data_IF_606557956545
#
_entry.id   IF_606557956545
#
_cell.length_a   1.000
_cell.length_b   1.000
_cell.length_c   1.000
_cell.angle_alpha   90.00
_cell.angle_beta   90.00
_cell.angle_gamma   90.00
#
_symmetry.space_group_name_H-M   'P 1'
#
loop_
_entity.id
_entity.type
_entity.pdbx_description
1 polymer ?
#
# COMPACT_ATOMS: atom_id res chain seq x y z
N UNK A 1 -1.24 -18.90 -6.46
CA UNK A 1 -1.19 -19.65 -8.07
C UNK A 1 -2.34 -18.70 -8.29
N UNK A 2 -2.69 -17.95 -9.84
CA UNK A 2 -3.20 -17.27 -10.68
C UNK A 2 -3.90 -18.41 -11.14
N UNK A 3 -5.78 -18.40 -10.95
CA UNK A 3 -6.65 -19.67 -11.78
C UNK A 3 -6.48 -19.35 -13.12
N UNK A 4 -6.40 -20.13 -13.89
CA UNK A 4 -6.78 -19.49 -15.23
C UNK A 4 -8.62 -19.68 -15.51
N UNK A 5 -9.33 -20.02 -14.76
CA UNK A 5 -10.62 -19.80 -15.43
C UNK A 5 -11.07 -18.75 -14.38
N UNK A 6 -10.79 -17.88 -13.54
CA UNK A 6 -10.80 -16.16 -13.64
C UNK A 6 -10.32 -14.77 -14.07
N UNK A 7 -9.08 -15.44 -14.94
CA UNK A 7 -8.73 -14.39 -16.27
C UNK A 7 -7.59 -15.39 -17.54
N UNK A 8 -7.91 -14.41 -18.34
CA UNK A 8 -6.96 -15.12 -19.62
C UNK A 8 -5.93 -15.82 -19.38
N UNK A 9 -5.91 -17.30 -19.80
CA UNK A 9 -4.42 -18.19 -19.52
C UNK A 9 -3.24 -17.34 -20.02
N UNK A 10 -3.43 -16.54 -20.70
CA UNK A 10 -1.78 -15.71 -20.82
C UNK A 10 -1.26 -14.96 -19.85
N UNK A 11 -2.39 -14.12 -19.20
CA UNK A 11 -2.21 -13.12 -18.39
C UNK A 11 -1.59 -14.16 -16.88
N UNK A 12 -2.42 -15.64 -16.66
CA UNK A 12 -2.03 -15.88 -15.39
C UNK A 12 -0.63 -16.62 -15.49
N UNK A 13 -0.27 -17.20 -17.20
CA UNK A 13 0.93 -17.57 -17.25
C UNK A 13 2.34 -16.46 -16.96
N UNK A 14 2.03 -15.24 -17.38
CA UNK A 14 2.95 -14.11 -17.00
C UNK A 14 2.93 -14.01 -15.51
N UNK A 15 1.86 -13.55 -14.60
CA UNK A 15 1.79 -13.83 -13.11
C UNK A 15 2.46 -14.45 -12.42
N UNK A 16 2.13 -16.51 -13.31
CA UNK A 16 2.55 -16.96 -12.50
C UNK A 16 4.55 -17.42 -12.67
N UNK A 17 5.01 -16.88 -14.02
CA UNK A 17 6.02 -16.60 -14.18
C UNK A 17 7.21 -15.64 -13.76
N UNK A 18 6.14 -14.50 -13.62
CA UNK A 18 6.70 -13.50 -12.65
C UNK A 18 7.18 -13.74 -11.14
N UNK A 19 5.88 -14.04 -10.41
CA UNK A 19 6.00 -15.00 -9.08
C UNK A 19 7.24 -16.01 -8.87
N UNK A 20 7.18 -16.87 -9.89
CA UNK A 20 8.20 -18.07 -9.83
C UNK A 20 10.36 -17.55 -10.08
N UNK A 21 9.49 -16.71 -10.81
CA UNK A 21 11.11 -15.97 -10.88
C UNK A 21 11.44 -14.94 -9.96
N UNK A 22 10.47 -14.69 -8.96
CA UNK A 22 10.98 -13.26 -7.74
C UNK A 22 10.96 -11.91 -8.51
N UNK A 23 10.60 -12.11 -10.04
CA UNK A 23 10.85 -10.45 -10.45
C UNK A 23 9.57 -9.81 -10.95
N UNK A 24 9.45 -8.52 -10.55
CA UNK A 24 8.38 -7.59 -10.75
C UNK A 24 8.64 -7.47 -12.15
N UNK A 25 7.50 -7.36 -13.03
CA UNK A 25 8.16 -6.81 -14.43
C UNK A 25 8.06 -5.20 -14.61
N UNK A 26 9.40 -4.64 -15.23
CA UNK A 26 9.73 -3.42 -14.76
C UNK A 26 8.44 -2.47 -16.25
N UNK A 27 7.97 -2.63 -16.91
CA UNK A 27 7.18 -1.94 -17.76
C UNK A 27 6.14 -1.61 -16.82
N UNK A 28 5.42 -2.62 -15.79
CA UNK A 28 4.57 -2.14 -14.79
C UNK A 28 4.93 -1.46 -13.60
N UNK A 29 6.23 -0.81 -13.29
CA UNK A 29 7.17 -0.24 -12.53
C UNK A 29 6.62 1.30 -12.68
N UNK A 30 6.22 1.74 -14.02
CA UNK A 30 6.22 2.81 -14.76
C UNK A 30 4.36 3.47 -14.53
N UNK A 31 4.48 4.80 -13.43
CA UNK A 31 3.22 5.46 -12.75
C UNK A 31 3.29 6.56 -13.85
N UNK A 32 2.04 6.99 -14.10
CA UNK A 32 1.55 7.99 -14.56
C UNK A 32 0.76 8.81 -13.16
N UNK A 33 1.94 10.13 -12.91
CA UNK A 33 1.52 11.03 -12.46
C UNK A 33 0.51 11.63 -12.72
N UNK A 34 -0.75 11.97 -11.90
CA UNK A 34 -1.67 12.96 -11.99
C UNK A 34 -2.21 14.29 -10.75
N UNK A 35 -1.96 15.23 -10.66
CA UNK A 35 -2.11 16.39 -10.10
C UNK A 35 -3.98 16.35 -9.73
N UNK A 36 -4.24 16.09 -8.54
CA UNK A 36 -5.38 16.56 -8.53
C UNK A 36 -5.36 17.65 -6.97
N UNK A 37 -6.54 18.46 -7.75
CA UNK A 37 -6.14 19.75 -6.70
C UNK A 37 -6.90 19.63 -5.28
N UNK A 38 -6.68 19.99 -4.49
CA UNK A 38 -7.08 19.96 -2.87
C UNK A 38 -7.66 20.86 -2.62
N UNK A 39 -7.18 21.57 -2.49
CA UNK A 39 -8.07 23.23 -1.45
C UNK A 39 -7.16 24.77 -1.59
N UNK A 40 -7.66 25.42 -1.71
CA UNK A 40 -6.60 26.92 -1.23
C UNK A 40 -6.61 27.53 -2.83
N UNK A 41 -4.94 27.90 -2.98
CA UNK A 41 -4.62 28.62 -4.00
C UNK A 41 -3.74 27.82 -5.16
N UNK A 42 -4.73 27.87 -6.44
CA UNK A 42 -4.10 27.22 -7.55
C UNK A 42 -2.75 26.87 -8.28
N UNK A 43 -2.08 28.43 -7.23
CA UNK A 43 -0.52 28.41 -8.08
C UNK A 43 0.34 28.29 -6.63
N UNK A 44 -0.19 27.57 -5.69
CA UNK A 44 0.56 26.60 -4.82
C UNK A 44 1.15 24.96 -5.41
N UNK A 45 1.86 24.54 -5.48
CA UNK A 45 2.00 23.38 -5.57
C UNK A 45 1.90 22.38 -4.35
N UNK A 46 1.72 22.77 -3.14
CA UNK A 46 1.76 22.27 -2.07
C UNK A 46 -0.38 22.02 -1.66
N UNK A 47 -1.41 22.36 -2.51
CA UNK A 47 -2.50 22.16 -2.71
C UNK A 47 -2.57 21.35 -3.82
N UNK A 48 -1.72 20.50 -4.50
CA UNK A 48 -1.81 19.08 -4.79
C UNK A 48 -1.59 17.93 -4.54
N UNK A 49 -2.40 17.19 -4.49
CA UNK A 49 -1.87 15.74 -4.76
C UNK A 49 -1.53 14.89 -5.79
N UNK A 50 -0.47 14.75 -5.88
CA UNK A 50 0.12 13.79 -6.62
C UNK A 50 -0.66 12.40 -6.67
N UNK A 51 -1.16 12.06 -7.83
CA UNK A 51 -1.89 10.75 -7.89
C UNK A 51 -1.30 9.61 -8.61
N UNK A 52 -0.56 8.83 -8.38
CA UNK A 52 -0.09 7.66 -9.29
C UNK A 52 -0.68 6.63 -9.80
N UNK A 53 -0.90 6.49 -10.92
CA UNK A 53 -2.02 5.21 -11.74
C UNK A 53 -0.99 4.51 -12.23
N UNK A 54 -0.81 3.23 -12.05
CA UNK A 54 -0.12 2.10 -12.52
C UNK A 54 -1.40 1.42 -13.83
N UNK A 55 -0.65 0.99 -14.10
CA UNK A 55 -1.56 -0.04 -15.57
C UNK A 55 -2.56 -1.09 -14.90
N UNK A 56 -3.21 -1.15 -15.77
CA UNK A 56 -4.61 -2.33 -15.23
C UNK A 56 -4.20 -3.37 -14.94
N UNK A 57 -3.22 -4.24 -15.73
CA UNK A 57 -2.57 -5.58 -15.79
C UNK A 57 -1.84 -5.42 -14.42
N UNK A 58 -0.91 -4.86 -14.36
CA UNK A 58 -0.41 -4.20 -12.80
C UNK A 58 -1.07 -4.35 -12.03
N UNK A 59 -2.54 -3.15 -11.80
CA UNK A 59 -3.04 -3.26 -10.11
C UNK A 59 -3.67 -4.55 -10.32
N UNK A 60 -4.50 -5.79 -11.24
CA UNK A 60 -4.76 -6.87 -11.19
C UNK A 60 -3.91 -8.01 -10.57
N UNK A 61 -2.42 -7.73 -10.75
CA UNK A 61 -1.65 -8.34 -10.32
C UNK A 61 -1.28 -8.20 -8.85
N UNK A 62 -1.42 -6.51 -8.77
CA UNK A 62 -1.38 -6.21 -7.21
C UNK A 62 -2.36 -6.83 -6.12
N UNK A 63 -3.58 -6.40 -6.82
CA UNK A 63 -4.50 -7.25 -5.85
C UNK A 63 -4.52 -8.33 -5.75
N UNK A 64 -3.82 -9.56 -6.43
CA UNK A 64 -4.09 -10.77 -6.42
C UNK A 64 -2.92 -11.10 -5.80
N UNK A 65 -1.64 -10.84 -5.29
CA UNK A 65 -0.91 -10.84 -4.33
C UNK A 65 -1.41 -9.70 -2.63
N UNK A 66 -1.77 -9.08 -2.95
CA UNK A 66 -2.25 -8.44 -2.06
C UNK A 66 -3.17 -9.46 -1.11
N UNK A 67 -4.27 -10.40 -1.59
CA UNK A 67 -4.67 -10.63 -1.41
C UNK A 67 -4.73 -12.27 -0.52
N UNK A 68 -3.61 -12.80 -1.27
CA UNK A 68 -2.55 -14.00 -0.35
C UNK A 68 -1.52 -13.42 0.61
N UNK A 69 -1.17 -11.96 0.17
CA UNK A 69 -0.04 -11.69 1.63
C UNK A 69 -1.04 -10.86 2.70
N UNK A 70 -1.92 -10.77 2.74
CA UNK A 70 -3.16 -10.04 3.31
C UNK A 70 -3.62 -11.46 4.27
N UNK A 71 -4.60 -12.61 3.83
CA UNK A 71 -4.23 -13.37 4.59
C UNK A 71 -3.28 -14.21 5.31
N UNK A 72 -2.25 -14.37 4.21
CA UNK A 72 -0.97 -14.93 5.50
C UNK A 72 -0.77 -13.94 7.12
N UNK A 73 -0.57 -12.48 6.51
CA UNK A 73 -0.78 -11.90 7.66
C UNK A 73 -1.78 -11.78 9.02
N UNK A 74 -3.04 -12.16 8.41
CA UNK A 74 -3.77 -12.17 9.21
C UNK A 74 -4.58 -14.10 10.01
N UNK A 75 -4.03 -14.58 9.19
CA UNK A 75 -3.89 -15.97 10.24
C UNK A 75 -3.49 -15.84 11.37
N UNK A 76 -1.75 -15.92 11.25
CA UNK A 76 -0.57 -15.51 12.84
C UNK A 76 -1.14 -14.47 13.52
N UNK A 77 -2.47 -13.67 12.97
CA UNK A 77 -2.37 -12.20 14.25
C UNK A 77 -1.20 -11.91 14.36
N UNK A 78 -0.10 -11.49 13.19
CA UNK A 78 0.92 -10.71 12.90
C UNK A 78 0.41 -9.23 12.75
N UNK A 79 -0.67 -8.92 11.86
CA UNK A 79 -1.75 -7.45 11.92
C UNK A 79 -1.70 -7.35 13.49
N UNK A 80 -1.40 -6.00 14.30
CA UNK A 80 -1.52 -5.71 15.06
C UNK A 80 -3.38 -5.75 15.19
N UNK A 81 -3.82 -6.19 16.38
CA UNK A 81 -5.42 -6.31 16.76
C UNK A 81 -5.91 -4.50 16.98
N UNK A 82 -5.29 -4.06 16.86
CA UNK A 82 -5.53 -1.98 17.10
C UNK A 82 -5.31 -1.67 15.79
N UNK A 83 -5.12 -2.21 15.06
CA UNK A 83 -4.92 -1.61 13.45
C UNK A 83 -5.99 -2.03 13.20
N UNK A 84 -7.04 -0.38 13.00
CA UNK A 84 -8.39 -0.35 12.37
C UNK A 84 -8.03 0.21 10.61
N UNK A 85 -7.49 0.76 10.12
CA UNK A 85 -6.88 1.14 9.01
C UNK A 85 -6.01 -0.42 8.13
N UNK A 86 -7.00 -0.22 6.91
CA UNK A 86 -6.46 -1.32 6.23
C UNK A 86 -7.29 -2.71 6.00
N UNK A 87 -7.47 -3.07 7.16
CA UNK A 87 -8.47 -4.41 7.45
C UNK A 87 -9.66 -4.27 7.21
N UNK A 88 -10.00 -5.54 6.93
CA UNK A 88 -11.78 -5.96 7.18
C UNK A 88 -12.61 -5.95 8.12
N UNK A 89 -13.52 -5.36 7.87
CA UNK A 89 -14.43 -5.05 8.51
C UNK A 89 -14.52 -4.23 9.86
N UNK A 90 -13.37 -3.52 9.84
CA UNK A 90 -12.70 -2.35 10.53
C UNK A 90 -12.74 -0.70 9.71
N UNK A 91 -13.47 -0.04 10.49
CA UNK A 91 -13.79 1.61 10.03
C UNK A 91 -13.12 2.48 11.15
N UNK A 92 -13.32 3.47 10.26
CA UNK A 92 -12.79 4.80 11.79
C UNK A 92 -14.17 4.80 12.32
N UNK A 93 -15.27 4.53 12.20
CA UNK A 93 -16.71 4.44 13.31
C UNK A 93 -16.44 3.58 14.30
N UNK A 94 -15.61 2.08 13.83
CA UNK A 94 -15.36 1.22 15.32
C UNK A 94 -14.46 1.39 16.04
N UNK A 95 -12.96 1.62 15.06
CA UNK A 95 -11.75 2.44 15.91
C UNK A 95 -12.37 3.70 16.75
N UNK A 96 -13.50 4.98 16.43
CA UNK A 96 -13.69 5.45 17.48
C UNK A 96 -14.83 5.41 18.67
N UNK A 97 -15.85 4.60 18.36
CA UNK A 97 -16.46 3.66 19.04
C UNK A 97 -15.72 2.84 19.95
N UNK A 98 -14.63 2.11 20.04
CA UNK A 98 -13.87 1.15 21.09
C UNK A 98 -12.88 2.28 21.59
N UNK A 99 -12.89 3.31 20.97
CA UNK A 99 -11.80 4.35 21.67
C UNK A 99 -12.61 5.20 23.39
N UNK A 100 -14.16 5.48 22.60
CA UNK A 100 -14.82 6.30 23.45
C UNK A 100 -15.43 5.60 24.67
N UNK A 101 -15.27 3.81 24.39
CA UNK A 101 -16.57 2.91 25.35
C UNK A 101 -15.20 2.89 26.37
N UNK A 102 -13.51 3.21 26.27
CA UNK A 102 -12.56 2.87 26.70
C UNK A 102 -12.74 4.21 27.89
N UNK A 103 -12.86 5.25 27.02
CA UNK A 103 -12.75 6.56 28.11
C UNK A 103 -14.08 6.69 28.73
N UNK A 104 -15.39 6.42 28.09
CA UNK A 104 -16.19 6.65 29.74
C UNK A 104 -16.15 5.31 30.37
N UNK A 105 -15.75 4.16 30.09
CA UNK A 105 -15.27 3.20 31.35
C UNK A 105 -14.39 3.83 31.72
N UNK A 106 -13.21 4.44 31.60
CA UNK A 106 -11.90 4.86 32.73
C UNK A 106 -12.84 5.87 33.90
N UNK A 107 -13.80 6.45 32.92
CA UNK A 107 -14.24 7.90 33.69
C UNK A 107 -15.28 7.54 34.79
N UNK A 108 -15.81 6.27 34.49
CA UNK A 108 -16.72 5.64 35.54
C UNK A 108 -15.93 4.89 36.64
N UNK A 109 -14.85 4.52 36.50
CA UNK A 109 -13.53 3.93 37.17
C UNK A 109 -13.11 5.19 37.96
N UNK A 110 -13.27 6.87 37.95
CA UNK A 110 -12.67 7.05 38.41
C UNK A 110 -11.03 7.57 37.95
N UNK A 111 -10.79 7.59 36.59
CA UNK A 111 -9.83 7.15 36.09
C UNK A 111 -9.26 8.67 35.26
N UNK A 112 -8.28 9.11 34.80
CA UNK A 112 -7.93 10.10 33.69
C UNK A 112 -7.16 9.38 32.70
N UNK A 113 -8.13 9.87 31.50
CA UNK A 113 -7.33 9.16 30.27
C UNK A 113 -6.98 10.68 29.76
N UNK A 114 -5.64 10.54 29.30
CA UNK A 114 -4.68 10.85 28.65
C UNK A 114 -4.38 10.74 27.31
N UNK A 115 -5.04 11.57 25.68
CA UNK A 115 -4.94 11.27 24.59
C UNK A 115 -3.88 11.72 23.53
N UNK A 116 -3.21 11.44 22.89
CA UNK A 116 -2.32 12.02 21.74
C UNK A 116 -2.30 11.37 20.72
N UNK A 117 -2.65 12.63 19.78
CA UNK A 117 -3.17 12.05 18.24
C UNK A 117 -1.64 12.19 17.64
N UNK A 118 -1.06 11.07 16.90
CA UNK A 118 0.04 11.42 15.68
C UNK A 118 -0.68 11.39 14.37
N UNK A 119 0.21 12.07 13.56
CA UNK A 119 -0.55 12.34 12.16
C UNK A 119 0.78 12.79 11.29
N UNK A 120 1.02 11.15 10.66
CA UNK A 120 2.64 11.14 10.05
C UNK A 120 2.34 12.42 8.21
N UNK A 121 2.74 13.11 7.92
CA UNK A 121 3.26 14.00 7.22
C UNK A 121 3.59 13.04 5.40
N UNK A 122 2.72 12.87 4.76
CA UNK A 122 3.37 11.97 3.79
C UNK A 122 3.90 10.37 3.98
N UNK A 123 3.21 9.57 4.83
CA UNK A 123 3.06 8.13 5.54
C UNK A 123 3.71 7.83 4.42
N UNK A 124 3.28 7.69 3.54
CA UNK A 124 3.72 6.46 2.04
C UNK A 124 4.79 6.72 1.95
N UNK A 125 5.10 7.83 1.64
CA UNK A 125 6.57 8.39 1.08
C UNK A 125 7.40 8.46 2.26
N UNK A 126 7.31 8.35 3.52
CA UNK A 126 8.05 8.14 4.12
C UNK A 126 8.94 6.37 4.57
N UNK A 127 8.29 5.34 3.95
CA UNK A 127 8.64 4.52 4.26
C UNK A 127 9.80 3.56 3.59
N UNK A 128 10.75 3.48 4.71
CA UNK A 128 11.92 2.94 4.65
C UNK A 128 11.47 1.54 3.67
N UNK A 129 12.07 1.15 2.35
CA UNK A 129 11.72 -0.14 1.48
C UNK A 129 13.15 -0.85 2.60
N UNK A 130 14.10 -0.81 2.77
CA UNK A 130 14.77 -1.80 3.60
C UNK A 130 14.45 -2.02 4.79
N UNK A 131 14.06 -1.24 5.42
CA UNK A 131 13.08 -1.33 6.83
C UNK A 131 12.24 -2.57 6.97
N UNK A 132 11.15 -1.70 5.88
CA UNK A 132 10.12 -2.95 5.10
C UNK A 132 10.15 -3.98 4.67
N UNK A 133 11.36 -4.45 4.23
CA UNK A 133 11.57 -6.17 3.86
C UNK A 133 12.22 -6.62 4.67
N UNK A 134 12.80 -6.11 5.57
CA UNK A 134 13.56 -6.55 6.73
C UNK A 134 12.60 -7.11 7.85
N UNK A 135 11.19 -6.21 7.78
CA UNK A 135 10.05 -6.33 8.63
C UNK A 135 9.36 -8.03 8.47
N UNK A 136 9.17 -7.96 6.81
CA UNK A 136 8.57 -9.03 6.26
C UNK A 136 9.18 -10.25 6.35
N UNK A 137 10.65 -10.08 6.24
CA UNK A 137 11.75 -11.75 6.03
C UNK A 137 11.34 -12.21 7.84
N UNK A 138 11.07 -11.36 9.15
CA UNK A 138 10.81 -11.55 10.68
C UNK A 138 9.82 -12.37 10.22
N UNK A 139 8.56 -12.11 9.76
CA UNK A 139 7.66 -12.62 9.49
C UNK A 139 7.05 -14.03 9.01
N UNK A 140 8.70 -13.90 8.46
CA UNK A 140 8.20 -15.86 7.85
C UNK A 140 8.20 -15.18 6.31
N UNK A 141 7.91 -13.81 5.52
CA UNK A 141 8.25 -13.75 4.18
C UNK A 141 9.48 -14.01 3.31
N UNK A 142 10.08 -15.16 2.87
CA UNK A 142 11.53 -15.13 2.40
C UNK A 142 11.12 -15.76 1.11
N UNK A 143 12.83 -16.10 0.49
CA UNK A 143 13.00 -16.87 -0.76
C UNK A 143 12.45 -15.99 -1.66
N UNK A 144 11.79 -16.88 -2.68
CA UNK A 144 11.55 -16.01 -3.76
C UNK A 144 10.29 -14.80 -3.46
N UNK A 145 9.19 -15.43 -2.95
CA UNK A 145 8.39 -14.25 -2.46
C UNK A 145 8.88 -12.93 -1.97
N UNK A 146 10.12 -12.94 -1.12
CA UNK A 146 10.99 -11.54 -0.63
C UNK A 146 11.42 -11.11 -2.19
N UNK A 147 12.46 -11.75 -2.64
CA UNK A 147 12.68 -11.20 -3.88
C UNK A 147 11.64 -10.63 -4.87
N UNK A 148 10.71 -10.78 -5.07
CA UNK A 148 9.81 -10.94 -5.80
C UNK A 148 8.61 -9.40 -5.16
N UNK A 149 9.29 -9.00 -3.77
CA UNK A 149 8.33 -8.03 -2.94
C UNK A 149 9.82 -6.56 -3.69
N UNK A 150 10.74 -7.27 -2.82
CA UNK A 150 11.53 -6.33 -3.38
C UNK A 150 11.94 -5.59 -4.67
N UNK A 151 11.56 -6.78 -5.99
CA UNK A 151 11.92 -6.24 -7.14
C UNK A 151 10.67 -5.41 -7.23
N UNK A 152 9.86 -5.57 -6.95
CA UNK A 152 8.58 -4.66 -7.07
C UNK A 152 8.61 -3.28 -6.33
N UNK A 153 9.25 -3.15 -5.63
CA UNK A 153 9.58 -2.21 -4.78
C UNK A 153 10.85 -0.85 -4.74
N UNK A 154 11.73 -1.55 -5.68
CA UNK A 154 13.00 -1.21 -6.41
C UNK A 154 12.50 -0.75 -7.87
N UNK A 155 13.38 0.34 -7.91
CA UNK A 155 13.07 0.56 -9.76
C UNK A 155 11.96 1.34 -10.24
N UNK A 156 11.18 1.54 -8.94
CA UNK A 156 9.90 2.28 -9.33
C UNK A 156 10.11 3.65 -10.49
N UNK A 157 9.36 3.80 -11.45
CA UNK A 157 9.77 5.29 -12.52
C UNK A 157 7.98 5.96 -12.81
N UNK A 158 8.03 6.75 -12.66
CA UNK A 158 6.93 8.11 -12.37
C UNK A 158 7.20 8.73 -13.90
N UNK A 159 6.05 9.02 -14.72
CA UNK A 159 5.80 9.79 -15.73
C UNK A 159 5.00 11.31 -14.93
N UNK A 160 5.10 12.59 -15.18
CA UNK A 160 4.23 13.24 -15.26
C UNK A 160 3.67 13.78 -16.19
N UNK A 161 1.98 13.90 -16.36
CA UNK A 161 1.63 14.41 -17.31
C UNK A 161 0.85 15.71 -17.47
N UNK A 162 0.96 16.97 -17.88
CA UNK A 162 0.66 17.88 -17.70
C UNK A 162 -0.56 18.38 -18.66
N UNK A 163 -1.83 18.86 -18.90
CA UNK A 163 -2.17 19.26 -20.48
C UNK A 163 -2.24 18.24 -22.01
N UNK A 164 -2.11 16.95 -21.36
CA UNK A 164 -1.58 16.11 -22.60
C UNK A 164 -0.24 15.90 -22.82
N UNK A 165 0.36 16.90 -22.68
CA UNK A 165 2.32 16.57 -23.00
C UNK A 165 2.37 15.19 -21.60
N UNK A 166 3.44 15.01 -22.02
CA UNK A 166 3.97 13.83 -21.13
C UNK A 166 5.68 14.79 -20.69
N UNK A 167 5.86 14.71 -19.38
CA UNK A 167 6.92 15.39 -19.09
C UNK A 167 7.77 13.99 -18.66
N UNK A 168 8.90 14.35 -18.74
CA UNK A 168 10.23 13.30 -18.33
C UNK A 168 10.07 12.00 -17.80
N UNK A 169 10.64 10.80 -17.67
CA UNK A 169 10.47 9.66 -16.90
C UNK A 169 11.62 9.81 -15.58
N UNK A 170 10.69 10.24 -14.46
CA UNK A 170 11.80 10.30 -13.06
C UNK A 170 12.10 8.94 -12.58
N UNK A 171 13.05 8.82 -11.99
CA UNK A 171 13.65 7.13 -10.90
C UNK A 171 12.51 7.73 -10.08
N UNK A 172 11.78 7.56 -8.78
CA UNK A 172 11.82 7.16 -7.60
C UNK A 172 12.90 6.77 -6.46
N UNK A 173 13.71 7.37 -5.90
CA UNK A 173 14.42 6.99 -4.73
C UNK A 173 14.29 6.95 -3.40
#
# INVERSE_FOLDING_TARGET
MCRSHLYPSPICDIFNQSISLGIFPDEWKCARVTLLFKQGDRDDLYNYRPISVISVVAKVFEIIVYDQLYAYLEEPEIICKYQSGFRAIHSTVTALLEATDTWAYNIDCGKISAVVFLDSKKAFNTVDHEILLSKLNVYGINGIAHQWLQSYLEDGTQMCSINGSLLEQLLFQ
#
